data_IF_532665273902
#
_entry.id   IF_532665273902
#
_cell.length_a   1.000
_cell.length_b   1.000
_cell.length_c   1.000
_cell.angle_alpha   90.00
_cell.angle_beta   90.00
_cell.angle_gamma   90.00
#
_symmetry.space_group_name_H-M   'P 1'
#
loop_
_entity.id
_entity.type
_entity.pdbx_description
1 polymer ?
#
# COMPACT_ATOMS: atom_id res chain seq x y z
N UNK A 1 9.26 3.84 -17.69
CA UNK A 1 7.86 3.44 -17.83
C UNK A 1 8.12 2.48 -16.61
N UNK A 2 6.74 2.58 -16.08
CA UNK A 2 6.57 1.39 -14.58
C UNK A 2 6.16 0.05 -14.85
N UNK A 3 7.01 -0.83 -14.44
CA UNK A 3 7.23 -2.55 -14.61
C UNK A 3 6.93 -3.06 -13.01
N UNK A 4 5.66 -3.84 -13.08
CA UNK A 4 5.81 -4.76 -12.03
C UNK A 4 6.33 -5.90 -11.83
N UNK A 5 7.37 -5.67 -11.57
CA UNK A 5 8.95 -6.79 -11.41
C UNK A 5 7.85 -8.39 -10.80
N UNK A 6 7.35 -7.96 -9.40
CA UNK A 6 6.48 -8.86 -8.91
C UNK A 6 5.76 -8.48 -7.80
N UNK A 7 4.48 -9.42 -8.10
CA UNK A 7 3.42 -9.16 -6.97
C UNK A 7 3.32 -10.10 -5.95
N UNK A 8 3.40 -10.50 -4.96
CA UNK A 8 3.57 -11.49 -4.03
C UNK A 8 1.96 -11.33 -2.78
N UNK A 9 1.47 -12.02 -2.50
CA UNK A 9 1.06 -12.52 -1.13
C UNK A 9 1.77 -12.75 -0.16
N UNK A 10 2.07 -12.21 0.81
CA UNK A 10 3.22 -11.97 1.73
C UNK A 10 2.55 -11.81 3.38
N UNK A 11 3.10 -12.50 4.34
CA UNK A 11 3.06 -12.74 5.51
C UNK A 11 1.32 -13.39 5.50
N UNK A 12 1.28 -13.03 7.42
CA UNK A 12 -0.03 -14.26 7.82
C UNK A 12 -1.34 -13.62 7.23
N UNK A 13 -1.53 -12.40 6.64
CA UNK A 13 -3.05 -11.87 6.50
C UNK A 13 -3.04 -11.76 4.83
N UNK A 14 -1.93 -12.29 3.99
CA UNK A 14 -1.95 -12.43 2.36
C UNK A 14 -1.60 -11.05 1.92
N UNK A 15 -0.97 -9.96 2.28
CA UNK A 15 -1.01 -8.88 2.22
C UNK A 15 -0.54 -8.96 0.73
N UNK A 16 -0.70 -7.78 -0.11
CA UNK A 16 0.01 -8.01 -1.61
C UNK A 16 1.35 -7.16 -1.21
N UNK A 17 2.06 -7.40 -1.71
CA UNK A 17 3.48 -7.02 -1.70
C UNK A 17 4.02 -6.53 -2.93
N UNK A 18 3.71 -5.66 -3.82
CA UNK A 18 4.72 -5.32 -5.39
C UNK A 18 6.23 -4.70 -4.98
N UNK A 19 6.93 -5.35 -6.28
CA UNK A 19 8.08 -5.13 -6.82
C UNK A 19 7.95 -4.66 -7.83
N UNK A 20 8.03 -3.01 -8.15
CA UNK A 20 7.99 -1.94 -8.70
C UNK A 20 9.07 -0.93 -9.67
N UNK A 21 9.36 -1.04 -10.33
CA UNK A 21 10.34 -0.20 -10.89
C UNK A 21 10.70 0.31 -12.48
N UNK A 22 11.83 0.50 -12.91
CA UNK A 22 12.67 0.80 -14.32
C UNK A 22 13.01 -0.52 -15.02
N UNK A 23 12.48 -1.21 -15.85
CA UNK A 23 13.05 -2.16 -16.38
C UNK A 23 14.38 -2.03 -17.07
N UNK A 24 14.83 -0.84 -17.12
CA UNK A 24 15.97 -0.26 -18.31
C UNK A 24 17.15 -0.30 -17.09
N UNK A 25 16.58 0.47 -15.92
CA UNK A 25 18.16 0.60 -14.75
C UNK A 25 18.37 -0.24 -14.00
N UNK A 26 16.57 -1.04 -13.81
CA UNK A 26 16.90 -2.39 -12.47
C UNK A 26 16.62 -1.15 -11.38
N UNK A 27 16.54 -0.22 -11.25
CA UNK A 27 16.30 0.55 -9.96
C UNK A 27 14.71 -0.35 -9.90
N UNK A 28 14.49 -0.18 -8.46
CA UNK A 28 13.07 -0.63 -8.18
C UNK A 28 12.52 -0.16 -6.69
N UNK A 29 10.88 -0.09 -6.29
CA UNK A 29 10.63 0.45 -4.99
C UNK A 29 10.07 -0.91 -4.48
N UNK A 30 10.02 -1.01 -3.64
CA UNK A 30 8.73 -2.67 -2.81
C UNK A 30 7.81 -1.52 -1.94
N UNK A 31 7.01 -2.20 -2.35
CA UNK A 31 5.65 -1.18 -1.56
C UNK A 31 4.89 -2.46 -0.55
N UNK A 32 4.17 -2.26 0.41
CA UNK A 32 4.17 -3.32 1.42
C UNK A 32 4.64 -4.39 1.67
N UNK A 33 5.87 -4.26 1.78
CA UNK A 33 6.84 -5.38 2.50
C UNK A 33 6.12 -6.24 3.69
N UNK A 34 4.97 -6.79 3.66
CA UNK A 34 4.38 -7.11 5.12
C UNK A 34 4.34 -8.58 5.49
N UNK A 35 5.69 -9.55 5.03
CA UNK A 35 5.83 -10.30 5.24
C UNK A 35 6.90 -11.35 4.87
N UNK A 36 7.46 -12.39 4.64
CA UNK A 36 8.08 -13.49 3.89
C UNK A 36 10.09 -12.57 3.84
N UNK A 37 10.22 -11.94 4.19
CA UNK A 37 11.50 -11.10 4.02
C UNK A 37 12.67 -11.54 2.91
N UNK A 38 12.65 -13.00 3.49
CA UNK A 38 13.56 -13.60 2.61
C UNK A 38 13.33 -13.99 1.30
N UNK A 39 11.91 -14.37 1.14
CA UNK A 39 11.30 -14.60 -0.48
C UNK A 39 11.60 -13.46 -1.13
N UNK A 40 10.79 -12.22 -0.74
CA UNK A 40 11.06 -10.99 -1.23
C UNK A 40 12.96 -10.59 -1.58
N UNK A 41 13.62 -10.62 -1.01
CA UNK A 41 15.52 -10.41 -1.03
C UNK A 41 15.12 -11.66 -2.53
N UNK A 42 14.86 -12.52 -1.87
CA UNK A 42 15.68 -13.58 -3.70
C UNK A 42 14.82 -13.19 -4.93
N UNK A 43 13.43 -12.67 -4.79
CA UNK A 43 12.93 -12.10 -5.94
C UNK A 43 13.58 -10.71 -6.71
N UNK A 44 13.52 -10.47 -5.71
CA UNK A 44 14.71 -8.84 -5.94
C UNK A 44 16.23 -9.36 -6.77
N UNK A 45 16.85 -10.78 -5.96
CA UNK A 45 17.62 -11.04 -6.70
C UNK A 45 17.77 -11.85 -8.09
N UNK A 46 16.38 -12.67 -8.06
CA UNK A 46 16.49 -13.00 -9.23
C UNK A 46 15.96 -12.26 -10.73
N UNK A 47 15.36 -10.98 -10.27
CA UNK A 47 15.26 -9.84 -11.31
C UNK A 47 16.53 -8.88 -11.30
N UNK A 48 17.69 -8.99 -10.13
CA UNK A 48 18.83 -8.21 -10.46
C UNK A 48 18.36 -6.43 -10.16
N UNK A 49 17.33 -7.06 -9.37
CA UNK A 49 16.94 -5.24 -8.65
C UNK A 49 18.15 -4.46 -8.26
N UNK A 50 17.92 -3.13 -8.03
CA UNK A 50 18.59 -2.17 -6.89
C UNK A 50 17.38 -1.29 -6.31
N UNK A 51 17.12 -1.94 -5.26
CA UNK A 51 15.81 -1.40 -4.24
C UNK A 51 16.52 -0.03 -3.86
N UNK A 52 15.24 1.13 -4.25
CA UNK A 52 15.61 2.34 -4.07
C UNK A 52 14.99 3.25 -3.25
N UNK A 53 14.01 2.30 -2.37
CA UNK A 53 12.46 2.86 -1.45
C UNK A 53 12.68 1.47 -1.40
N UNK A 54 12.34 1.57 0.59
CA UNK A 54 10.72 0.47 0.79
C UNK A 54 9.73 1.72 1.13
N UNK A 55 8.36 1.47 0.70
CA UNK A 55 7.50 2.37 1.23
C UNK A 55 6.44 1.41 1.59
N UNK A 56 5.34 1.44 2.77
CA UNK A 56 4.19 1.35 3.10
C UNK A 56 3.25 2.08 2.73
N UNK A 57 2.37 1.86 2.35
CA UNK A 57 1.14 2.17 2.16
C UNK A 57 0.19 2.70 3.30
N UNK A 58 0.42 2.38 4.18
CA UNK A 58 -0.19 2.67 5.90
C UNK A 58 0.89 1.29 6.70
N UNK A 59 0.51 1.23 7.77
CA UNK A 59 1.23 0.96 9.23
C UNK A 59 0.99 -0.33 9.72
N UNK A 60 -0.57 -0.75 9.27
CA UNK A 60 -0.73 -1.58 9.99
C UNK A 60 0.49 -2.99 9.80
N UNK A 61 0.27 -3.48 10.70
CA UNK A 61 1.49 -4.95 10.79
C UNK A 61 1.57 -5.78 9.52
N UNK A 62 0.66 -5.87 8.91
CA UNK A 62 0.54 -6.94 7.80
C UNK A 62 1.32 -6.08 6.56
N UNK A 63 1.40 -4.79 6.10
CA UNK A 63 1.97 -4.39 5.44
C UNK A 63 3.61 -3.72 5.80
N UNK A 64 3.53 -3.95 7.03
CA UNK A 64 5.66 -3.49 7.24
C UNK A 64 6.38 -4.77 7.61
N UNK A 65 5.86 -5.89 8.48
CA UNK A 65 6.53 -7.07 9.10
C UNK A 65 7.90 -6.70 8.55
N UNK A 66 7.85 -7.06 7.56
CA UNK A 66 9.05 -7.67 6.84
C UNK A 66 10.15 -5.73 6.73
N UNK A 67 9.55 -4.96 6.59
CA UNK A 67 10.38 -3.71 6.45
C UNK A 67 11.60 -3.50 6.95
N UNK A 68 12.05 -3.76 8.14
CA UNK A 68 13.19 -3.33 8.75
C UNK A 68 13.83 -4.78 8.39
N UNK A 69 13.44 -5.87 7.89
CA UNK A 69 14.52 -6.90 7.13
C UNK A 69 14.89 -6.55 6.15
N UNK A 70 14.51 -6.09 5.35
CA UNK A 70 14.25 -5.82 3.72
C UNK A 70 15.08 -4.76 3.76
N UNK A 71 15.13 -3.31 4.71
CA UNK A 71 16.12 -2.69 4.98
C UNK A 71 17.80 -3.13 5.26
N UNK A 72 17.68 -3.86 5.83
CA UNK A 72 19.01 -4.60 6.24
C UNK A 72 19.72 -5.20 4.77
N UNK A 73 18.72 -6.00 4.49
CA UNK A 73 19.27 -6.40 3.31
C UNK A 73 19.95 -5.92 2.02
N UNK A 74 18.81 -4.82 1.66
CA UNK A 74 18.79 -4.17 0.72
C UNK A 74 20.00 -2.86 0.85
N UNK A 75 19.63 -2.14 1.63
CA UNK A 75 20.50 -0.55 2.14
C UNK A 75 19.51 0.30 2.13
N UNK A 76 17.86 0.02 1.52
CA UNK A 76 16.97 0.52 1.16
C UNK A 76 16.42 1.73 2.02
N UNK A 77 16.03 3.08 2.36
CA UNK A 77 15.23 3.42 3.27
C UNK A 77 14.05 3.14 3.30
N UNK A 78 13.14 3.25 4.56
CA UNK A 78 12.00 2.88 4.49
C UNK A 78 11.12 4.02 4.57
N UNK A 79 10.14 4.36 3.82
CA UNK A 79 9.14 5.35 3.70
C UNK A 79 7.78 4.87 4.35
N UNK A 80 7.21 5.94 5.30
CA UNK A 80 5.90 6.35 5.78
C UNK A 80 5.08 7.07 5.81
N UNK A 81 4.17 8.12 6.22
CA UNK A 81 3.57 8.81 6.20
C UNK A 81 3.10 9.10 8.15
N UNK A 82 3.81 10.20 8.06
CA UNK A 82 4.00 10.68 9.84
C UNK A 82 2.90 10.36 10.68
N UNK A 83 1.69 10.28 9.70
CA UNK A 83 0.38 10.63 10.65
C UNK A 83 0.00 8.55 11.20
N UNK A 84 1.08 8.01 10.51
CA UNK A 84 0.76 6.57 10.82
C UNK A 84 2.01 6.08 11.72
N UNK A 85 2.65 7.29 12.20
CA UNK A 85 3.69 6.64 13.34
C UNK A 85 2.72 6.46 14.77
N UNK A 86 2.11 6.69 15.01
CA UNK A 86 0.99 5.87 16.13
C UNK A 86 0.44 4.39 15.88
N UNK A 87 0.28 4.32 14.53
CA UNK A 87 -0.36 2.92 13.96
C UNK A 87 0.83 1.93 14.46
N UNK A 88 1.78 2.88 13.93
CA UNK A 88 3.07 1.61 13.57
C UNK A 88 4.09 1.28 14.79
N UNK A 89 4.03 2.24 16.00
CA UNK A 89 3.79 1.97 17.50
C UNK A 89 3.19 0.97 17.68
N UNK A 90 1.66 0.80 17.51
CA UNK A 90 1.31 -0.80 18.00
C UNK A 90 0.85 -1.82 17.58
N UNK A 91 2.35 -1.97 16.39
CA UNK A 91 2.36 -3.04 15.34
C UNK A 91 2.47 -3.99 16.23
N UNK A 92 3.12 -4.05 17.38
CA UNK A 92 3.46 -5.74 17.97
C UNK A 92 2.39 -5.61 18.56
N UNK A 93 1.86 -5.05 19.64
CA UNK A 93 0.42 -5.40 20.31
C UNK A 93 -0.14 -5.92 19.46
N UNK A 94 -0.55 -5.20 18.03
CA UNK A 94 -1.73 -5.57 17.21
C UNK A 94 -1.62 -6.69 16.54
N UNK A 95 -0.60 -6.79 16.24
CA UNK A 95 0.13 -8.40 16.12
C UNK A 95 -0.31 -9.60 17.04
N UNK A 96 0.17 -9.42 18.14
CA UNK A 96 -0.07 -10.29 19.05
C UNK A 96 -1.70 -10.22 19.38
N UNK A 97 -2.00 -9.31 19.47
CA UNK A 97 -3.58 -9.58 19.61
C UNK A 97 -5.14 -9.84 18.60
N UNK A 98 -4.59 -9.62 17.37
CA UNK A 98 -5.28 -10.00 15.84
C UNK A 98 -4.44 -11.42 15.62
N UNK A 99 -3.68 -12.15 15.78
CA UNK A 99 -2.94 -13.04 15.44
C UNK A 99 -2.30 -14.00 16.41
N UNK A 100 -2.08 -13.66 17.54
CA UNK A 100 -1.29 -14.05 19.05
C UNK A 100 0.41 -14.50 18.30
N UNK A 101 0.73 -14.09 17.68
CA UNK A 101 2.11 -13.53 17.02
C UNK A 101 2.66 -12.96 17.73
N UNK A 102 4.49 -12.95 17.97
CA UNK A 102 5.62 -11.87 18.16
C UNK A 102 6.18 -11.59 16.75
N UNK A 103 6.10 -10.35 15.86
CA UNK A 103 6.22 -10.09 14.69
C UNK A 103 7.51 -8.90 15.09
N UNK A 104 8.20 -9.22 16.67
CA UNK A 104 9.23 -8.03 16.46
C UNK A 104 8.74 -6.86 17.05
N UNK A 105 10.03 -5.35 17.00
CA UNK A 105 9.40 -4.24 17.13
C UNK A 105 9.10 -3.76 15.80
N UNK A 106 8.77 -2.18 16.16
CA UNK A 106 8.42 -2.18 14.35
C UNK A 106 9.60 -1.34 13.96
N UNK A 107 9.28 -1.46 12.49
CA UNK A 107 10.61 -1.02 11.73
C UNK A 107 11.38 0.91 12.26
N UNK A 108 12.23 0.85 11.58
CA UNK A 108 12.70 2.31 11.51
C UNK A 108 12.31 3.01 10.24
N UNK A 109 11.28 4.28 10.47
CA UNK A 109 11.08 4.71 9.82
C UNK A 109 12.29 6.42 9.31
N UNK A 110 13.22 6.14 8.21
CA UNK A 110 14.21 6.68 7.43
C UNK A 110 13.29 8.12 7.11
N UNK A 111 12.47 8.23 5.99
CA UNK A 111 11.84 9.05 5.73
C UNK A 111 10.20 9.06 5.66
N UNK A 112 9.97 10.39 6.13
CA UNK A 112 8.86 10.69 5.91
C UNK A 112 7.49 11.14 4.31
N UNK A 113 6.99 10.54 4.24
CA UNK A 113 6.62 11.08 2.76
C UNK A 113 4.68 11.45 3.12
N UNK A 114 4.45 12.28 2.33
CA UNK A 114 3.11 13.50 2.32
C UNK A 114 2.67 13.22 0.64
N UNK A 115 1.42 14.01 0.87
CA UNK A 115 0.46 14.59 -0.43
C UNK A 115 1.36 15.09 -1.23
N UNK A 116 1.53 14.70 -2.65
CA UNK A 116 2.34 14.89 -3.50
C UNK A 116 4.21 15.00 -3.60
N UNK A 117 4.51 14.35 -3.02
CA UNK A 117 5.96 13.65 -2.89
C UNK A 117 6.10 12.85 -3.87
N UNK A 118 7.24 12.33 -4.59
CA UNK A 118 7.75 11.48 -5.45
C UNK A 118 8.44 10.52 -5.10
N UNK A 119 8.33 9.31 -5.21
CA UNK A 119 9.66 8.48 -5.24
C UNK A 119 9.67 7.83 -6.28
N UNK A 120 11.52 7.60 -6.50
CA UNK A 120 11.69 7.48 -7.98
C UNK A 120 13.02 6.20 -8.03
N UNK A 121 12.38 5.35 -9.14
CA UNK A 121 13.33 4.56 -9.34
C UNK A 121 13.80 4.57 -10.82
N UNK A 122 14.92 5.04 -11.31
CA UNK A 122 15.30 5.69 -12.72
C UNK A 122 14.78 6.33 -13.17
N UNK A 123 13.89 5.84 -14.40
CA UNK A 123 13.07 6.71 -15.08
C UNK A 123 11.55 6.86 -14.48
N UNK A 124 10.84 5.59 -13.49
CA UNK A 124 9.86 5.01 -12.92
C UNK A 124 9.63 6.72 -11.70
N UNK A 125 8.29 6.54 -11.47
CA UNK A 125 7.99 7.34 -10.35
C UNK A 125 6.64 7.40 -9.97
N UNK A 126 6.70 7.40 -8.38
CA UNK A 126 5.24 6.72 -7.79
C UNK A 126 5.05 8.11 -7.41
N UNK A 127 3.56 8.65 -7.66
CA UNK A 127 3.64 10.05 -6.85
C UNK A 127 2.37 9.51 -5.77
N UNK A 128 2.87 10.55 -4.35
CA UNK A 128 1.96 10.01 -3.27
C UNK A 128 0.31 10.51 -3.13
N UNK A 129 -0.30 10.16 -2.93
CA UNK A 129 -1.72 10.65 -3.28
C UNK A 129 -1.95 10.24 -1.33
N UNK A 130 -2.80 11.12 -0.48
CA UNK A 130 -2.92 11.01 0.60
C UNK A 130 -4.65 10.42 0.51
N UNK A 131 -4.75 9.73 1.07
CA UNK A 131 -6.27 8.72 1.68
C UNK A 131 -6.78 8.82 2.27
N UNK A 132 -6.64 9.24 3.60
CA UNK A 132 -6.86 8.83 5.33
C UNK A 132 -7.77 7.93 5.11
N UNK A 133 -8.71 7.46 6.24
CA UNK A 133 -9.46 6.62 6.72
C UNK A 133 -9.52 5.37 7.07
N UNK A 134 -8.75 4.33 6.09
CA UNK A 134 -7.85 3.39 6.73
C UNK A 134 -7.37 3.49 7.76
N UNK A 135 -6.33 4.09 8.03
CA UNK A 135 -5.51 4.59 8.57
C UNK A 135 -5.38 6.31 8.60
N UNK A 136 -4.69 6.92 9.26
CA UNK A 136 -4.88 8.00 9.74
C UNK A 136 -3.77 8.53 8.87
N UNK A 137 -2.60 8.09 7.84
CA UNK A 137 -1.40 7.73 7.26
C UNK A 137 -1.76 7.39 5.77
N UNK A 138 -3.03 6.75 5.82
CA UNK A 138 -3.07 5.64 4.24
C UNK A 138 -2.75 6.75 3.00
N UNK A 139 -1.26 6.14 2.45
CA UNK A 139 -1.53 6.68 1.03
C UNK A 139 -1.73 5.52 -0.10
N UNK A 140 -2.24 6.33 -1.50
CA UNK A 140 -2.24 5.71 -2.41
C UNK A 140 -0.87 5.82 -3.34
N UNK A 141 -0.24 5.72 -4.14
CA UNK A 141 0.71 5.70 -5.13
C UNK A 141 0.65 5.46 -6.33
N UNK A 142 0.36 6.54 -7.34
CA UNK A 142 0.22 6.86 -8.94
C UNK A 142 1.74 6.95 -9.37
N UNK A 143 1.79 5.56 -10.01
CA UNK A 143 2.88 5.62 -11.37
C UNK A 143 2.04 5.48 -12.40
N UNK A 144 2.75 5.45 -13.78
CA UNK A 144 2.53 5.83 -14.90
C UNK A 144 1.91 4.41 -15.08
N UNK A 145 0.24 4.50 -15.21
CA UNK A 145 -0.06 3.25 -15.96
C UNK A 145 -0.79 2.51 -14.89
N UNK A 146 -0.29 2.97 -13.31
CA UNK A 146 -1.00 1.99 -12.15
C UNK A 146 -1.32 2.47 -10.90
N UNK A 147 -2.30 2.52 -10.22
CA UNK A 147 -2.75 2.72 -8.87
C UNK A 147 -2.45 1.65 -8.31
N UNK A 148 -1.50 1.71 -6.80
CA UNK A 148 -1.26 1.34 -5.93
C UNK A 148 -1.88 1.51 -4.79
N UNK A 149 -3.09 1.32 -4.55
CA UNK A 149 -4.07 1.31 -3.71
C UNK A 149 -3.85 1.13 -2.40
N UNK A 150 -2.85 0.19 -2.03
CA UNK A 150 -3.38 -0.12 0.29
C UNK A 150 -4.48 -0.54 0.08
N UNK A 151 -5.06 -0.11 1.46
CA UNK A 151 -6.18 -0.36 1.68
C UNK A 151 -7.32 0.74 1.92
N UNK A 152 -7.40 1.21 0.96
CA UNK A 152 -8.42 2.35 0.71
C UNK A 152 -9.11 1.99 -0.02
N UNK A 153 -8.78 0.96 -1.59
CA UNK A 153 -10.00 0.82 -2.40
C UNK A 153 -9.20 -0.59 -2.79
N UNK A 154 -10.34 -1.18 -2.87
CA UNK A 154 -10.41 -2.89 -3.21
C UNK A 154 -11.20 -3.29 -4.56
N UNK A 155 -11.19 -4.37 -4.86
CA UNK A 155 -12.60 -4.90 -5.72
C UNK A 155 -13.58 -5.35 -5.28
N UNK A 156 -14.39 -4.36 -5.47
CA UNK A 156 -15.97 -4.49 -4.86
C UNK A 156 -15.81 -4.38 -3.73
N UNK A 157 -14.92 -3.71 -2.84
CA UNK A 157 -14.92 -3.35 -1.18
C UNK A 157 -13.85 -2.30 -1.28
N UNK A 158 -14.03 -1.48 -0.08
CA UNK A 158 -13.35 -0.19 0.40
C UNK A 158 -12.88 -0.92 1.52
N UNK A 159 -11.40 -0.36 2.30
CA UNK A 159 -10.82 -0.69 3.92
C UNK A 159 -11.39 -0.45 5.17
N UNK A 160 -11.57 -1.34 6.10
CA UNK A 160 -12.32 -1.11 7.07
C UNK A 160 -11.56 0.69 7.95
N UNK A 161 -13.18 0.45 8.46
CA UNK A 161 -12.46 1.76 9.25
C UNK A 161 -12.73 1.85 10.75
N UNK A 162 -12.82 0.63 11.10
CA UNK A 162 -13.37 0.39 12.76
C UNK A 162 -12.19 -0.13 13.65
N UNK A 163 -10.96 0.43 12.75
CA UNK A 163 -9.46 0.01 14.03
C UNK A 163 -9.79 1.43 14.40
N UNK A 164 -8.65 1.58 15.38
CA UNK A 164 -7.86 2.68 15.76
C UNK A 164 -7.43 3.74 15.12
N UNK A 165 -7.69 4.99 14.71
CA UNK A 165 -7.58 6.01 13.85
C UNK A 165 -8.41 5.98 12.58
N UNK A 166 -9.35 4.91 12.25
CA UNK A 166 -9.85 4.99 11.21
C UNK A 166 -11.33 6.19 11.39
N UNK A 167 -11.74 6.13 9.89
CA UNK A 167 -12.12 7.37 9.38
C UNK A 167 -12.97 6.84 8.35
N UNK A 168 -14.53 6.39 8.11
CA UNK A 168 -15.32 5.93 7.09
C UNK A 168 -15.46 7.44 6.76
N UNK A 169 -15.99 8.37 6.64
CA UNK A 169 -16.45 9.51 6.24
C UNK A 169 -14.96 10.29 5.15
N UNK A 170 -13.68 9.95 6.08
CA UNK A 170 -12.28 10.30 5.30
C UNK A 170 -12.02 9.63 3.98
N UNK A 171 -12.10 8.19 4.67
CA UNK A 171 -12.18 7.03 3.18
C UNK A 171 -12.88 7.27 2.17
N UNK A 172 -14.43 7.26 2.54
CA UNK A 172 -15.14 8.20 1.32
C UNK A 172 -15.14 9.48 0.55
N UNK A 173 -14.16 10.23 1.04
CA UNK A 173 -14.08 11.43 0.80
C UNK A 173 -12.74 11.52 -0.13
N UNK A 174 -11.81 10.40 0.36
CA UNK A 174 -10.51 10.37 -0.61
C UNK A 174 -11.07 9.87 -1.76
N UNK A 175 -11.75 8.67 -1.86
CA UNK A 175 -11.90 7.70 -2.71
C UNK A 175 -12.28 8.51 -3.88
N UNK A 176 -13.42 9.28 -3.46
CA UNK A 176 -14.79 10.15 -4.41
C UNK A 176 -14.06 11.29 -5.25
N UNK A 177 -13.18 12.22 -3.94
CA UNK A 177 -12.63 13.46 -4.44
C UNK A 177 -10.97 13.23 -5.23
N UNK A 178 -10.52 12.37 -4.98
CA UNK A 178 -9.00 12.01 -5.71
C UNK A 178 -8.89 11.03 -6.46
N UNK A 179 -9.27 9.72 -6.05
CA UNK A 179 -8.86 8.46 -6.50
C UNK A 179 -9.71 8.38 -7.97
N UNK A 180 -11.12 8.57 -7.89
CA UNK A 180 -12.05 8.72 -8.75
C UNK A 180 -11.91 9.85 -9.59
N UNK A 181 -11.13 10.73 -9.45
CA UNK A 181 -10.79 12.02 -10.54
C UNK A 181 -9.57 11.62 -11.39
N UNK A 182 -8.76 10.54 -10.99
CA UNK A 182 -7.69 10.19 -11.61
C UNK A 182 -8.51 9.80 -13.20
N UNK A 183 -7.84 8.74 -13.93
CA UNK A 183 -7.64 8.22 -15.16
C UNK A 183 -8.74 7.02 -14.75
N UNK A 184 -10.03 6.98 -15.29
CA UNK A 184 -11.05 5.83 -15.34
C UNK A 184 -10.57 4.52 -15.97
N UNK A 185 -9.35 4.33 -16.52
CA UNK A 185 -8.83 3.40 -17.35
C UNK A 185 -7.91 2.63 -16.34
N UNK A 186 -7.06 3.22 -15.42
CA UNK A 186 -6.30 2.75 -14.59
C UNK A 186 -6.70 1.25 -13.92
N UNK A 187 -5.61 0.31 -13.89
CA UNK A 187 -6.33 -0.74 -12.70
C UNK A 187 -5.54 0.20 -11.57
N UNK A 188 -5.82 -0.60 -10.64
CA UNK A 188 -6.11 -0.52 -9.14
C UNK A 188 -5.38 -1.71 -8.32
N UNK A 189 -4.18 -1.56 -7.92
CA UNK A 189 -3.15 -2.73 -7.36
C UNK A 189 -3.71 -2.39 -5.60
N UNK A 190 -4.71 -3.33 -5.43
CA UNK A 190 -4.90 -3.23 -3.33
C UNK A 190 -3.92 -4.09 -2.48
N UNK A 191 -3.96 -3.31 -1.45
CA UNK A 191 -2.97 -4.38 -0.52
C UNK A 191 -3.77 -5.61 0.18
N UNK A 192 -4.95 -6.09 -0.49
CA UNK A 192 -5.19 -7.25 -0.40
C UNK A 192 -6.40 -7.78 -1.68
N UNK A 193 -6.10 -9.26 -1.96
CA UNK A 193 -6.98 -9.67 -3.14
C UNK A 193 -6.65 -8.93 -4.32
N UNK A 194 -7.87 -9.38 -5.48
CA UNK A 194 -7.57 -9.12 -6.95
C UNK A 194 -7.33 -7.54 -7.45
N UNK A 195 -6.56 -7.35 -8.14
CA UNK A 195 -6.70 -6.04 -9.35
C UNK A 195 -7.99 -5.52 -9.24
N UNK A 196 -8.28 -4.82 -10.05
CA UNK A 196 -9.65 -4.23 -10.34
C UNK A 196 -9.06 -2.91 -11.23
N UNK A 197 -9.80 -2.13 -11.58
CA UNK A 197 -9.98 -0.88 -12.32
C UNK A 197 -10.46 0.55 -11.78
N UNK A 198 -10.07 1.77 -11.95
CA UNK A 198 -11.25 3.07 -11.17
C UNK A 198 -12.64 2.99 -11.55
N UNK A 199 -12.63 2.59 -13.22
CA UNK A 199 -14.04 2.58 -13.80
C UNK A 199 -14.69 1.60 -13.30
N UNK A 200 -14.51 0.42 -12.99
CA UNK A 200 -15.14 -0.84 -12.37
C UNK A 200 -15.92 -0.41 -11.02
N UNK A 201 -14.93 0.23 -10.00
CA UNK A 201 -14.90 0.68 -8.30
C UNK A 201 -16.13 1.75 -8.43
N UNK A 202 -15.61 2.92 -9.54
CA UNK A 202 -16.62 3.98 -9.37
C UNK A 202 -18.30 4.00 -10.01
N UNK A 203 -17.93 2.83 -10.70
CA UNK A 203 -19.49 2.42 -11.22
C UNK A 203 -20.17 1.25 -10.50
N UNK A 204 -19.48 0.03 -9.97
CA UNK A 204 -19.96 -0.62 -9.74
C UNK A 204 -19.90 -1.05 -7.93
N UNK A 205 -18.98 -0.49 -7.33
CA UNK A 205 -17.95 -0.45 -5.74
C UNK A 205 -19.81 -0.22 -4.99
N UNK A 206 -20.24 -0.91 -3.73
CA UNK A 206 -21.49 -1.02 -3.24
C UNK A 206 -21.21 0.12 -2.11
N UNK A 207 -19.52 0.50 -1.78
CA UNK A 207 -19.85 1.30 -0.39
C UNK A 207 -19.43 3.28 -1.04
N UNK A 208 -18.27 2.84 -2.49
CA UNK A 208 -17.96 4.31 -2.82
C UNK A 208 -18.51 4.47 -4.39
N UNK A 209 -19.44 3.38 -4.89
CA UNK A 209 -19.92 3.76 -6.69
C UNK A 209 -20.89 4.53 -6.30
N UNK A 210 -21.25 4.64 -7.88
CA UNK A 210 -21.91 5.38 -8.48
C UNK A 210 -23.44 4.86 -7.82
N UNK A 211 -23.21 3.53 -7.93
CA UNK A 211 -25.11 2.75 -6.73
C UNK A 211 -24.88 2.32 -4.88
N UNK A 212 -23.50 2.74 -4.55
CA UNK A 212 -23.66 2.87 -3.09
C UNK A 212 -25.16 3.36 -2.28
N UNK A 213 -25.36 2.61 -1.53
CA UNK A 213 -26.90 3.08 -0.98
C UNK A 213 -27.81 2.70 -1.52
N UNK A 214 -27.94 2.18 -2.72
CA UNK A 214 -29.13 1.37 -3.28
C UNK A 214 -29.31 0.14 -2.80
N UNK A 215 -28.46 -0.30 -1.85
CA UNK A 215 -28.54 -1.75 -1.51
C UNK A 215 -29.10 -1.88 0.34
N UNK A 216 -28.96 -0.82 0.90
CA UNK A 216 -29.10 -0.77 2.09
C UNK A 216 -30.72 -0.97 2.50
N UNK A 217 -31.14 -2.04 3.11
CA UNK A 217 -32.52 -2.28 3.47
C UNK A 217 -32.71 -1.11 4.64
N UNK A 218 -34.08 -0.81 4.07
CA UNK A 218 -34.53 0.60 5.33
C UNK A 218 -34.60 -0.46 6.81
#
# INVERSE_FOLDING_TARGET
>A
MLEIFERREVGPLACNCYIVGDPTTRQAIVIDPGGDADVLAEAIATHQLTVTAIVATHAHFDHVIAAERLRELTGAPFYLHDSDRPVLDWMQESAQMFLGVDVGPPPEVDTSVSEGDVLSAGEMQLHVIHTPGHSPGSISLLGDGALFSGDTLFAGSIGRTDLPGGDSRALVDAVKGKLFTLDQSLPVHPGHGPSTTLERERLSNPFVGKRAGLWLPE
#
